data_IF_390974848858
#
_entry.id   IF_390974848858
#
_cell.length_a   1.000
_cell.length_b   1.000
_cell.length_c   1.000
_cell.angle_alpha   90.00
_cell.angle_beta   90.00
_cell.angle_gamma   90.00
#
_symmetry.space_group_name_H-M   'P 1'
#
loop_
_entity.id
_entity.type
_entity.pdbx_description
1 polymer ?
#
# COMPACT_ATOMS: atom_id res chain seq x y z
N UNK A 1 18.73 33.63 -34.34
CA UNK A 1 18.37 34.43 -32.92
C UNK A 1 17.72 33.68 -31.97
N UNK A 2 17.82 33.46 -30.65
CA UNK A 2 16.74 32.61 -29.57
C UNK A 2 15.80 31.98 -29.87
N UNK A 3 16.35 30.73 -29.00
CA UNK A 3 15.49 29.45 -28.63
C UNK A 3 14.47 29.87 -27.96
N UNK A 4 13.14 29.09 -27.76
CA UNK A 4 12.71 28.63 -27.11
C UNK A 4 11.95 27.06 -27.64
N UNK A 5 12.83 25.95 -26.93
CA UNK A 5 12.21 24.80 -27.47
C UNK A 5 10.62 24.58 -26.61
N UNK A 6 9.55 24.53 -27.50
CA UNK A 6 8.44 23.89 -26.96
C UNK A 6 8.56 22.80 -26.50
N UNK A 7 8.71 22.39 -25.20
CA UNK A 7 8.58 21.42 -24.37
C UNK A 7 7.08 20.46 -24.65
N UNK A 8 7.49 19.26 -25.26
CA UNK A 8 5.62 18.28 -26.05
C UNK A 8 5.36 18.19 -24.88
N UNK A 9 4.02 18.23 -25.01
CA UNK A 9 2.63 18.05 -23.97
C UNK A 9 2.68 17.19 -23.17
N UNK A 10 3.37 17.15 -22.09
CA UNK A 10 3.56 15.59 -21.27
C UNK A 10 2.30 14.85 -21.18
N UNK A 11 1.77 13.74 -21.24
CA UNK A 11 0.73 12.65 -21.17
C UNK A 11 1.05 12.47 -19.97
N UNK A 12 0.85 13.52 -19.01
CA UNK A 12 0.91 13.04 -17.75
C UNK A 12 -0.36 13.54 -17.02
N UNK A 13 -0.92 12.50 -15.82
CA UNK A 13 -2.36 12.71 -14.99
C UNK A 13 -1.72 12.75 -14.03
N UNK A 14 -2.42 13.44 -12.88
CA UNK A 14 -2.42 13.78 -11.76
C UNK A 14 -3.71 13.50 -10.56
N UNK A 15 -3.33 11.58 -9.94
CA UNK A 15 -4.33 11.62 -9.26
C UNK A 15 -3.91 11.67 -8.01
N UNK A 16 -5.03 11.50 -6.62
CA UNK A 16 -4.99 11.25 -5.42
C UNK A 16 -4.88 9.85 -5.27
N UNK A 17 -4.56 9.71 -3.49
CA UNK A 17 -4.05 8.58 -3.34
C UNK A 17 -5.08 7.31 -3.55
N UNK A 18 -6.29 7.77 -3.09
CA UNK A 18 -7.45 6.93 -3.02
C UNK A 18 -7.98 6.65 -4.57
N UNK A 19 -7.92 7.76 -5.46
CA UNK A 19 -8.25 7.20 -6.76
C UNK A 19 -7.20 6.43 -7.76
N UNK A 20 -5.80 6.82 -7.03
CA UNK A 20 -4.75 5.85 -7.69
C UNK A 20 -4.73 4.05 -7.10
N UNK A 21 -5.38 4.00 -6.51
CA UNK A 21 -5.36 2.62 -5.32
C UNK A 21 -6.72 2.24 -6.00
N UNK A 22 -8.02 2.86 -6.42
CA UNK A 22 -9.10 1.95 -6.95
C UNK A 22 -8.88 2.11 -8.48
N UNK A 23 -7.58 2.74 -9.12
CA UNK A 23 -7.02 2.25 -10.23
C UNK A 23 -6.14 1.58 -10.79
N UNK A 24 -5.70 0.52 -9.45
CA UNK A 24 -4.68 -0.41 -9.15
C UNK A 24 -3.40 -0.10 -9.84
N UNK A 25 -3.30 1.10 -9.90
CA UNK A 25 -1.73 1.81 -10.89
C UNK A 25 -0.78 2.23 -9.87
N UNK A 26 0.23 2.21 -10.32
CA UNK A 26 1.34 2.74 -9.53
C UNK A 26 2.30 4.07 -9.75
N UNK A 27 2.70 5.02 -9.09
CA UNK A 27 3.45 6.14 -9.61
C UNK A 27 4.52 5.59 -10.98
N UNK A 28 4.10 6.72 -12.25
CA UNK A 28 5.01 6.35 -13.26
C UNK A 28 4.55 5.33 -14.10
N UNK A 29 3.41 4.70 -13.80
CA UNK A 29 2.58 3.74 -14.51
C UNK A 29 2.02 4.23 -15.84
N UNK A 30 1.42 4.00 -17.13
CA UNK A 30 0.63 3.84 -17.98
C UNK A 30 -0.83 3.56 -17.30
N UNK A 31 -1.68 4.55 -17.46
CA UNK A 31 -3.10 4.26 -17.65
C UNK A 31 -3.67 4.40 -19.09
N UNK A 32 -5.11 3.73 -19.66
CA UNK A 32 -5.57 3.87 -20.33
C UNK A 32 -7.05 4.84 -19.63
N UNK A 33 -7.31 5.96 -20.33
CA UNK A 33 -8.06 6.82 -20.39
C UNK A 33 -9.44 6.42 -21.50
N UNK A 34 -10.83 6.93 -20.49
CA UNK A 34 -11.81 7.03 -21.66
C UNK A 34 -12.60 7.79 -21.10
N UNK A 35 -13.12 8.30 -21.76
CA UNK A 35 -14.35 8.95 -21.61
C UNK A 35 -15.58 8.13 -20.44
N UNK A 36 -16.12 8.26 -19.38
CA UNK A 36 -17.40 7.49 -18.95
C UNK A 36 -18.36 8.01 -18.94
N UNK A 37 -19.45 7.19 -19.23
CA UNK A 37 -20.74 6.85 -19.05
C UNK A 37 -21.16 6.80 -18.12
N UNK A 38 -21.61 8.25 -17.44
CA UNK A 38 -22.17 8.01 -15.74
C UNK A 38 -23.77 7.81 -15.75
N UNK A 39 -24.50 6.66 -14.94
CA UNK A 39 -25.64 6.92 -14.70
C UNK A 39 -25.67 7.15 -13.35
N UNK A 40 -26.95 7.49 -13.02
CA UNK A 40 -27.48 8.06 -11.74
C UNK A 40 -27.22 6.84 -10.73
N UNK A 41 -27.22 6.88 -9.74
CA UNK A 41 -27.15 5.47 -8.91
C UNK A 41 -29.12 5.13 -8.45
N UNK A 42 -29.49 4.40 -8.38
CA UNK A 42 -30.76 3.63 -7.76
C UNK A 42 -30.42 3.26 -6.73
N UNK A 43 -29.20 2.16 -5.96
CA UNK A 43 -28.81 2.15 -5.33
C UNK A 43 -27.66 1.63 -4.77
N UNK A 44 -26.66 2.13 -3.92
CA UNK A 44 -25.23 1.76 -3.28
C UNK A 44 -25.51 1.14 -2.38
N UNK A 45 -24.27 -0.15 -2.18
CA UNK A 45 -23.91 -0.59 -1.11
C UNK A 45 -22.80 -0.37 -0.92
N UNK A 46 -22.34 0.06 0.59
CA UNK A 46 -20.57 0.09 1.15
C UNK A 46 -20.77 -0.81 2.20
N UNK A 47 -19.36 -1.55 2.36
CA UNK A 47 -19.36 -1.39 3.78
C UNK A 47 -17.69 -1.39 4.15
N UNK A 48 -17.66 -1.31 5.52
CA UNK A 48 -16.49 -0.88 6.47
C UNK A 48 -15.39 -1.92 5.83
N UNK A 49 -13.78 -1.42 5.95
CA UNK A 49 -12.92 -1.94 5.65
C UNK A 49 -12.32 -2.45 7.38
N UNK A 50 -12.21 -3.87 7.66
CA UNK A 50 -11.15 -4.11 8.88
C UNK A 50 -11.96 -3.06 10.40
N UNK A 51 -13.20 -2.88 9.97
CA UNK A 51 -13.58 -1.97 11.61
C UNK A 51 -15.34 -2.47 11.31
N UNK A 52 -15.50 -3.23 12.49
CA UNK A 52 -17.35 -3.00 12.35
C UNK A 52 -18.28 -1.74 13.26
N UNK A 53 -18.92 -1.04 12.25
CA UNK A 53 -19.65 -0.32 12.86
C UNK A 53 -21.05 -0.44 12.91
N UNK A 54 -21.54 0.57 14.16
CA UNK A 54 -23.35 0.47 14.40
C UNK A 54 -24.04 1.43 13.45
N UNK A 55 -24.60 0.81 12.75
CA UNK A 55 -25.25 1.65 11.35
C UNK A 55 -26.33 1.51 11.88
N UNK A 56 -26.92 3.26 12.01
CA UNK A 56 -28.25 3.42 12.62
C UNK A 56 -28.42 4.71 11.17
N UNK A 57 -29.62 5.57 10.82
CA UNK A 57 -30.07 5.96 9.61
C UNK A 57 -29.62 7.30 9.63
N UNK A 58 -28.97 8.06 11.19
CA UNK A 58 -28.11 9.32 11.04
C UNK A 58 -26.98 9.12 10.53
N UNK A 59 -26.63 7.99 10.77
CA UNK A 59 -25.15 7.30 9.91
C UNK A 59 -25.02 6.83 8.91
N UNK A 60 -26.12 6.69 7.95
CA UNK A 60 -26.44 6.41 6.81
C UNK A 60 -26.58 7.98 5.75
N UNK A 61 -27.17 8.85 6.60
CA UNK A 61 -27.21 10.08 5.88
C UNK A 61 -26.27 11.17 6.15
N UNK A 62 -25.44 11.34 7.23
CA UNK A 62 -23.94 11.71 7.12
C UNK A 62 -23.38 10.89 6.34
N UNK A 63 -23.11 9.65 6.44
CA UNK A 63 -22.07 9.04 4.79
C UNK A 63 -22.67 9.67 3.42
N UNK A 64 -23.88 9.37 3.40
CA UNK A 64 -25.12 9.90 1.90
C UNK A 64 -24.28 11.37 1.61
N UNK A 65 -24.46 12.24 2.36
CA UNK A 65 -24.15 13.87 2.44
C UNK A 65 -22.55 13.70 1.89
N UNK A 66 -21.63 13.37 2.79
CA UNK A 66 -20.01 13.19 2.26
C UNK A 66 -19.70 12.75 0.95
N UNK A 67 -20.78 11.67 0.96
CA UNK A 67 -20.21 11.18 -1.01
C UNK A 67 -21.05 11.95 -2.06
N UNK A 68 -21.96 12.78 -1.62
CA UNK A 68 -22.57 13.38 -2.55
C UNK A 68 -22.57 13.86 -3.84
N UNK A 69 -22.63 13.14 -4.96
CA UNK A 69 -21.90 14.25 -6.46
C UNK A 69 -20.87 13.31 -6.82
N UNK A 70 -20.77 12.10 -6.06
CA UNK A 70 -19.48 11.72 -6.55
C UNK A 70 -19.83 10.27 -7.19
N UNK A 71 -18.79 9.70 -7.93
CA UNK A 71 -18.72 8.79 -9.06
C UNK A 71 -18.12 7.41 -7.99
N UNK A 72 -18.76 6.40 -8.15
CA UNK A 72 -18.56 5.34 -7.73
C UNK A 72 -18.43 3.90 -8.72
N UNK A 73 -17.79 2.69 -9.14
CA UNK A 73 -17.83 1.55 -9.18
C UNK A 73 -17.64 0.55 -8.07
N UNK A 74 -18.07 -0.98 -8.07
CA UNK A 74 -18.08 -2.12 -7.31
C UNK A 74 -16.68 -2.61 -7.32
N UNK A 75 -15.82 -2.28 -6.29
CA UNK A 75 -14.98 -2.55 -5.82
C UNK A 75 -14.17 -1.38 -5.39
N UNK A 76 -14.60 -0.42 -5.29
CA UNK A 76 -13.48 0.90 -5.24
C UNK A 76 -14.17 1.29 -3.66
N UNK A 77 -12.76 1.66 -3.10
CA UNK A 77 -12.67 2.59 -2.07
C UNK A 77 -12.64 3.58 -1.45
N UNK A 78 -13.79 4.59 -0.55
CA UNK A 78 -13.55 5.70 -0.10
C UNK A 78 -13.29 5.61 1.39
N UNK A 79 -12.88 6.98 1.58
CA UNK A 79 -12.20 7.51 2.75
C UNK A 79 -12.93 8.56 3.07
N UNK A 80 -14.19 8.34 4.51
CA UNK A 80 -14.54 9.45 5.32
C UNK A 80 -14.15 9.28 6.65
N UNK A 81 -14.17 10.60 7.01
CA UNK A 81 -13.82 11.24 7.89
C UNK A 81 -15.05 10.92 9.30
N UNK A 82 -14.69 10.49 10.43
CA UNK A 82 -15.98 10.07 11.27
C UNK A 82 -15.32 10.39 12.58
N UNK A 83 -15.33 11.83 12.98
CA UNK A 83 -14.86 12.52 14.34
C UNK A 83 -13.54 12.39 14.50
N UNK A 84 -13.14 12.77 13.30
CA UNK A 84 -11.71 13.39 13.08
C UNK A 84 -10.67 11.71 12.14
N UNK A 85 -11.23 10.70 12.45
CA UNK A 85 -11.06 9.28 12.30
C UNK A 85 -11.11 9.17 10.68
N UNK A 86 -9.89 8.48 9.44
CA UNK A 86 -10.59 8.07 8.37
C UNK A 86 -10.91 6.58 8.77
N UNK A 87 -12.16 6.42 8.30
CA UNK A 87 -12.75 5.08 8.11
C UNK A 87 -12.66 5.13 6.47
N UNK A 88 -11.84 3.76 6.21
CA UNK A 88 -12.13 3.23 4.68
C UNK A 88 -13.52 2.33 4.39
N UNK A 89 -14.25 2.32 3.19
CA UNK A 89 -15.27 1.69 3.04
C UNK A 89 -15.47 1.03 1.53
N UNK A 90 -15.72 0.23 1.15
CA UNK A 90 -15.54 -0.09 -0.09
C UNK A 90 -16.66 -0.50 -0.75
N UNK A 91 -17.47 -0.21 -1.84
CA UNK A 91 -18.37 -0.47 -2.82
C UNK A 91 -18.65 -1.83 -2.89
N UNK A 92 -19.57 -2.46 -2.45
CA UNK A 92 -19.85 -3.97 -2.59
C UNK A 92 -20.71 -3.88 -3.75
N UNK A 93 -22.21 -3.10 -3.87
CA UNK A 93 -22.66 -3.61 -5.03
C UNK A 93 -23.73 -2.01 -5.11
N UNK A 94 -23.25 -2.30 -6.70
CA UNK A 94 -24.17 -0.22 -7.18
C UNK A 94 -25.32 -0.95 -8.56
N UNK A 95 -26.94 -0.43 -8.46
CA UNK A 95 -27.48 -0.42 -9.23
C UNK A 95 -27.67 1.11 -9.64
N UNK A 96 -27.78 1.32 -11.02
CA UNK A 96 -27.15 -0.31 -12.04
C UNK A 96 -25.97 -0.45 -11.99
N UNK A 97 -25.71 -1.68 -12.85
CA UNK A 97 -24.19 -1.81 -12.70
C UNK A 97 -23.26 -0.97 -13.61
N UNK A 98 -22.21 -0.53 -13.14
CA UNK A 98 -20.87 0.11 -13.73
C UNK A 98 -20.93 1.66 -13.02
N UNK A 99 -20.39 2.48 -13.31
CA UNK A 99 -19.74 3.80 -13.45
C UNK A 99 -20.95 4.50 -12.91
N UNK A 100 -21.31 4.79 -11.86
CA UNK A 100 -22.58 5.19 -11.01
C UNK A 100 -22.55 6.46 -10.43
N UNK A 101 -23.41 7.87 -10.37
CA UNK A 101 -23.24 8.72 -9.26
C UNK A 101 -24.19 8.39 -8.32
N UNK A 102 -23.41 8.69 -6.90
CA UNK A 102 -24.68 9.02 -6.22
C UNK A 102 -25.48 10.01 -5.75
N UNK A 103 -26.34 10.07 -5.81
CA UNK A 103 -27.29 11.55 -5.95
C UNK A 103 -28.28 11.75 -4.84
N UNK A 104 -29.18 12.62 -4.56
CA UNK A 104 -30.00 12.84 -3.42
C UNK A 104 -30.49 11.34 -3.71
N UNK A 105 -31.39 11.19 -4.80
CA UNK A 105 -32.07 10.03 -5.10
C UNK A 105 -31.86 8.54 -4.73
N UNK A 106 -30.84 8.21 -4.66
CA UNK A 106 -29.95 6.94 -4.59
C UNK A 106 -30.15 6.54 -3.16
N UNK A 107 -30.58 5.23 -3.14
CA UNK A 107 -30.49 4.52 -1.63
C UNK A 107 -29.04 4.17 -1.15
N UNK A 108 -28.71 4.86 0.18
CA UNK A 108 -27.67 3.99 0.33
C UNK A 108 -27.60 2.86 1.39
N UNK A 109 -27.15 1.81 1.06
CA UNK A 109 -27.04 0.77 2.20
C UNK A 109 -25.69 0.40 3.17
N UNK A 110 -25.39 0.38 4.03
CA UNK A 110 -24.16 0.19 4.50
C UNK A 110 -24.13 -1.10 5.47
N UNK A 111 -23.16 -2.28 5.26
CA UNK A 111 -23.26 -3.36 5.93
C UNK A 111 -22.72 -3.18 7.26
N UNK A 112 -22.87 -3.78 7.91
CA UNK A 112 -22.50 -3.89 9.49
C UNK A 112 -21.23 -4.81 9.41
N UNK A 113 -20.86 -5.79 8.38
CA UNK A 113 -20.13 -6.84 8.51
C UNK A 113 -18.54 -6.19 7.50
N UNK A 114 -17.13 -6.54 8.19
CA UNK A 114 -16.15 -5.54 7.34
C UNK A 114 -16.01 -6.78 6.04
N UNK A 115 -15.47 -5.89 5.29
CA UNK A 115 -14.41 -6.81 4.28
C UNK A 115 -13.10 -6.63 4.68
N UNK A 116 -12.46 -7.77 4.52
CA UNK A 116 -10.67 -7.77 4.62
C UNK A 116 -10.58 -7.34 3.64
N UNK A 117 -9.99 -6.12 4.28
CA UNK A 117 -8.52 -5.59 2.81
C UNK A 117 -7.73 -6.81 2.57
N UNK A 118 -7.12 -6.71 1.13
CA UNK A 118 -5.93 -7.16 0.64
C UNK A 118 -4.95 -6.16 0.99
N UNK A 119 -4.58 -6.48 2.28
CA UNK A 119 -3.77 -5.30 2.61
C UNK A 119 -1.92 -5.09 2.11
N UNK A 120 -1.90 -6.45 1.91
CA UNK A 120 0.15 -6.87 1.26
C UNK A 120 -0.38 -6.56 -0.43
N UNK A 121 0.41 -5.43 -0.61
CA UNK A 121 0.53 -5.24 -2.33
C UNK A 121 2.24 -5.54 -2.16
N UNK A 122 2.35 -6.53 -3.61
CA UNK A 122 4.06 -6.68 -3.64
C UNK A 122 3.93 -6.53 -5.40
N UNK A 123 4.82 -5.55 -5.40
CA UNK A 123 5.10 -4.68 -7.06
C UNK A 123 6.36 -6.26 -7.20
N UNK A 124 6.13 -6.68 -8.58
CA UNK A 124 6.64 -7.80 -8.72
C UNK A 124 7.00 -7.57 -10.76
N UNK A 125 8.38 -7.94 -11.12
CA UNK A 125 8.45 -7.76 -12.74
C UNK A 125 8.01 -9.76 -13.09
N UNK A 126 7.00 -9.37 -14.03
CA UNK A 126 7.24 -10.83 -14.27
C UNK A 126 7.38 -10.89 -16.09
N UNK A 127 7.50 -12.36 -16.43
CA UNK A 127 8.18 -12.18 -17.94
C UNK A 127 7.11 -12.16 -18.74
N UNK A 128 7.54 -11.81 -19.76
CA UNK A 128 6.32 -11.87 -21.08
C UNK A 128 5.72 -13.38 -21.14
N UNK A 129 5.99 -14.19 -20.89
CA UNK A 129 5.50 -15.52 -20.96
C UNK A 129 4.74 -15.70 -19.81
N UNK A 130 4.61 -15.38 -18.60
CA UNK A 130 3.79 -15.28 -17.17
C UNK A 130 3.11 -14.61 -17.46
N UNK A 131 2.85 -13.27 -18.26
CA UNK A 131 2.03 -12.33 -18.14
C UNK A 131 0.92 -12.81 -19.25
N UNK A 132 1.37 -13.44 -20.22
CA UNK A 132 0.54 -13.94 -21.41
C UNK A 132 -0.81 -15.52 -20.86
N UNK A 133 0.00 -15.90 -19.72
CA UNK A 133 -1.15 -16.59 -19.19
C UNK A 133 -2.05 -15.94 -17.75
N UNK A 134 -1.18 -14.89 -17.47
CA UNK A 134 -2.65 -14.27 -16.66
C UNK A 134 -3.63 -13.50 -17.46
N UNK A 135 -3.00 -13.01 -18.58
CA UNK A 135 -4.37 -12.44 -19.52
C UNK A 135 -4.95 -13.46 -19.95
N UNK A 136 -4.92 -14.42 -20.15
CA UNK A 136 -5.77 -15.86 -20.78
C UNK A 136 -7.13 -15.71 -19.42
N UNK A 137 -6.11 -15.78 -18.18
CA UNK A 137 -7.02 -16.19 -17.28
C UNK A 137 -8.18 -15.03 -16.99
N UNK A 138 -8.18 -14.09 -17.21
CA UNK A 138 -8.61 -12.79 -17.24
C UNK A 138 -9.83 -12.85 -18.13
N UNK A 139 -9.27 -12.88 -19.82
CA UNK A 139 -9.90 -13.51 -20.73
C UNK A 139 -11.20 -14.25 -20.63
N UNK A 140 -10.80 -15.09 -20.13
CA UNK A 140 -11.82 -16.02 -19.97
C UNK A 140 -12.53 -15.97 -18.82
N UNK A 141 -12.76 -15.11 -18.21
CA UNK A 141 -13.77 -14.01 -17.34
C UNK A 141 -13.37 -14.97 -15.33
N UNK A 142 -12.12 -15.48 -15.52
CA UNK A 142 -11.59 -16.84 -13.98
C UNK A 142 -11.59 -15.35 -13.28
N UNK A 143 -10.76 -14.06 -13.47
CA UNK A 143 -10.42 -13.54 -13.04
C UNK A 143 -10.42 -11.92 -13.25
N UNK A 144 -10.78 -10.63 -11.91
CA UNK A 144 -10.80 -9.83 -12.68
C UNK A 144 -10.38 -9.16 -13.32
N UNK A 145 -8.57 -9.10 -12.44
CA UNK A 145 -7.46 -8.05 -12.60
C UNK A 145 -6.44 -8.86 -12.79
N UNK A 146 -5.07 -8.78 -13.37
CA UNK A 146 -3.82 -9.32 -12.81
C UNK A 146 -3.78 -9.10 -11.99
N UNK A 147 -3.71 -8.43 -10.94
CA UNK A 147 -3.20 -8.54 -9.69
C UNK A 147 -3.69 -9.57 -8.60
N UNK A 148 -5.17 -10.01 -9.13
CA UNK A 148 -6.36 -10.89 -8.17
C UNK A 148 -5.40 -12.21 -9.26
N UNK A 149 -5.52 -12.68 -10.13
CA UNK A 149 -4.61 -13.93 -10.69
C UNK A 149 -3.31 -13.98 -10.07
N UNK A 150 -2.79 -13.07 -10.00
CA UNK A 150 -1.20 -13.06 -9.11
C UNK A 150 -1.27 -13.51 -8.02
N UNK A 151 -2.17 -12.94 -7.11
CA UNK A 151 -2.33 -13.45 -6.11
C UNK A 151 -3.04 -14.89 -6.23
N UNK A 152 -3.53 -15.06 -6.86
CA UNK A 152 -4.09 -16.31 -6.52
C UNK A 152 -3.61 -17.73 -6.90
N UNK A 153 -2.59 -17.34 -8.24
CA UNK A 153 -1.13 -18.10 -8.23
C UNK A 153 0.05 -18.41 -7.31
N UNK A 154 0.12 -17.51 -6.82
CA UNK A 154 0.86 -17.25 -5.36
C UNK A 154 0.60 -18.34 -4.69
N UNK A 155 -0.36 -17.71 -3.97
CA UNK A 155 -1.59 -18.88 -2.76
C UNK A 155 -1.32 -20.20 -3.16
N UNK A 156 -1.71 -20.28 -4.33
CA UNK A 156 -1.39 -22.15 -5.07
C UNK A 156 -0.24 -22.58 -4.64
N UNK A 157 0.86 -21.54 -5.53
CA UNK A 157 2.37 -22.09 -5.11
C UNK A 157 2.62 -22.37 -3.74
N UNK A 158 1.99 -21.26 -2.63
CA UNK A 158 2.83 -21.66 -1.48
C UNK A 158 2.28 -22.60 -0.76
N UNK A 159 1.21 -22.93 -1.17
CA UNK A 159 0.08 -23.86 -0.78
C UNK A 159 0.90 -25.91 -1.46
N UNK A 160 1.23 -25.41 -2.77
CA UNK A 160 1.78 -26.79 -3.10
C UNK A 160 3.15 -26.82 -2.48
N UNK A 161 3.85 -25.70 -1.84
CA UNK A 161 5.33 -25.99 -1.92
C UNK A 161 4.80 -25.76 -0.16
N UNK A 162 3.96 -26.46 0.72
CA UNK A 162 3.90 -25.76 1.91
C UNK A 162 4.73 -26.71 3.16
N UNK A 163 5.24 -27.97 2.63
CA UNK A 163 5.97 -28.85 3.75
C UNK A 163 7.50 -28.42 3.54
N UNK A 164 7.74 -27.95 2.44
CA UNK A 164 8.88 -27.25 2.12
C UNK A 164 9.23 -25.87 2.79
N UNK A 165 7.94 -25.34 3.05
CA UNK A 165 8.39 -23.95 3.52
C UNK A 165 8.30 -24.30 5.11
N UNK A 166 7.27 -24.90 5.67
CA UNK A 166 7.75 -25.28 7.33
C UNK A 166 8.79 -25.59 7.52
N UNK A 167 9.04 -27.08 6.68
CA UNK A 167 10.87 -27.75 6.86
C UNK A 167 12.28 -26.26 6.84
N UNK A 168 11.69 -25.29 5.78
CA UNK A 168 12.44 -24.07 6.11
C UNK A 168 12.54 -23.23 7.04
N UNK A 169 10.92 -22.87 7.71
CA UNK A 169 10.81 -22.39 8.70
C UNK A 169 11.62 -22.76 10.22
N UNK A 170 11.73 -24.30 10.65
CA UNK A 170 12.02 -24.85 11.09
C UNK A 170 13.98 -24.39 11.22
N UNK A 171 14.23 -25.14 9.80
CA UNK A 171 16.25 -24.76 10.10
C UNK A 171 15.93 -23.30 9.91
N UNK A 172 15.92 -22.27 9.96
CA UNK A 172 15.69 -21.06 9.97
C UNK A 172 15.87 -20.22 11.33
N UNK A 173 14.67 -20.97 12.38
CA UNK A 173 14.73 -20.62 14.13
C UNK A 173 16.02 -21.26 14.16
N UNK A 174 16.44 -22.83 13.88
CA UNK A 174 17.66 -23.07 14.45
C UNK A 174 18.74 -22.62 13.99
N UNK A 175 19.11 -21.98 13.13
CA UNK A 175 20.06 -21.08 12.70
C UNK A 175 19.91 -19.98 13.56
N UNK A 176 18.69 -18.80 13.87
CA UNK A 176 18.82 -18.00 14.46
C UNK A 176 19.01 -18.20 15.90
N UNK A 177 18.68 -19.62 16.66
CA UNK A 177 18.90 -19.69 18.31
C UNK A 177 20.56 -20.01 17.98
N UNK A 178 21.21 -20.07 17.04
CA UNK A 178 22.59 -20.51 17.43
C UNK A 178 23.58 -19.09 17.32
N UNK A 179 22.73 -18.80 16.51
CA UNK A 179 23.12 -17.19 16.18
C UNK A 179 23.23 -15.96 17.45
N UNK A 180 22.41 -16.24 18.42
CA UNK A 180 21.99 -15.47 19.40
C UNK A 180 23.03 -16.37 20.52
N UNK A 181 22.82 -17.46 20.08
CA UNK A 181 23.87 -18.49 21.61
C UNK A 181 25.41 -17.67 21.30
N UNK A 182 25.62 -18.12 20.36
CA UNK A 182 27.19 -17.21 19.76
C UNK A 182 27.70 -15.77 19.85
N UNK A 183 26.47 -15.38 19.84
CA UNK A 183 26.37 -13.62 20.39
C UNK A 183 26.35 -13.49 21.71
N UNK A 184 25.76 -14.37 22.68
CA UNK A 184 25.72 -13.96 24.29
C UNK A 184 27.36 -14.62 24.64
N UNK A 185 27.67 -15.89 24.05
CA UNK A 185 29.19 -16.34 24.59
C UNK A 185 30.51 -15.16 24.09
N UNK A 186 30.14 -14.34 22.81
CA UNK A 186 31.04 -13.12 22.16
C UNK A 186 30.56 -12.18 24.09
N UNK A 187 29.47 -12.01 24.34
CA UNK A 187 29.52 -10.43 24.82
C UNK A 187 30.07 -10.85 26.33
N UNK A 188 29.96 -12.37 26.93
CA UNK A 188 30.68 -12.64 27.94
C UNK A 188 32.35 -12.63 28.19
N UNK A 189 32.74 -12.57 26.83
CA UNK A 189 34.31 -12.86 26.68
C UNK A 189 35.16 -11.25 26.37
N UNK A 190 34.05 -10.25 26.18
CA UNK A 190 34.68 -8.90 26.02
C UNK A 190 34.93 -8.44 27.21
N UNK A 191 35.91 -7.60 27.70
CA UNK A 191 35.52 -6.84 28.55
C UNK A 191 35.30 -5.56 28.01
N UNK A 192 34.27 -4.66 29.01
CA UNK A 192 34.00 -3.56 27.95
C UNK A 192 35.48 -2.53 27.77
N UNK A 193 35.30 -2.44 26.84
CA UNK A 193 36.99 -1.59 26.50
C UNK A 193 36.45 0.17 27.01
N UNK A 194 37.51 -0.30 27.96
CA UNK A 194 37.61 1.15 28.58
C UNK A 194 37.55 2.35 27.69
N UNK A 195 36.70 3.31 27.75
CA UNK A 195 36.78 4.45 27.35
C UNK A 195 37.95 4.86 26.77
N UNK A 196 38.27 4.70 25.45
CA UNK A 196 39.81 5.94 25.02
C UNK A 196 39.62 6.78 25.05
N UNK A 197 40.23 8.10 25.60
CA UNK A 197 40.19 9.44 26.28
C UNK A 197 40.22 9.87 24.58
N UNK A 198 39.09 10.41 24.06
CA UNK A 198 38.26 11.49 23.52
C UNK A 198 38.67 12.46 23.72
N UNK A 199 39.04 13.75 22.77
CA UNK A 199 39.02 14.80 22.66
C UNK A 199 37.66 15.38 21.71
N UNK A 200 37.19 16.54 22.44
CA UNK A 200 36.00 17.34 21.96
C UNK A 200 36.49 18.58 21.19
N UNK A 201 35.49 18.48 20.00
CA UNK A 201 36.18 19.62 19.09
C UNK A 201 35.13 20.97 19.79
N UNK A 202 36.04 21.99 19.89
CA UNK A 202 35.93 23.23 20.31
C UNK A 202 34.99 23.75 19.56
N UNK A 203 34.49 23.81 18.08
CA UNK A 203 33.75 24.28 17.85
C UNK A 203 32.02 23.13 17.49
N UNK A 204 32.40 22.00 17.35
CA UNK A 204 31.12 21.34 17.14
C UNK A 204 31.09 20.05 17.80
N UNK A 205 31.50 20.39 19.03
CA UNK A 205 31.25 19.35 20.53
C UNK A 205 31.50 17.62 19.68
N UNK A 206 31.77 17.56 18.07
CA UNK A 206 32.16 16.03 18.48
C UNK A 206 33.39 15.62 18.79
N UNK A 207 33.41 14.11 19.61
CA UNK A 207 34.48 13.35 19.86
C UNK A 207 34.96 12.49 19.06
N UNK A 208 36.30 13.25 18.92
CA UNK A 208 38.08 12.64 17.59
C UNK A 208 38.20 11.86 19.08
N UNK A 209 39.40 11.05 17.61
CA UNK A 209 40.67 10.32 18.45
C UNK A 209 41.82 11.31 19.54
N UNK A 210 42.07 10.94 20.14
CA UNK A 210 43.26 11.89 21.25
C UNK A 210 44.25 12.10 19.98
N UNK A 211 44.84 11.17 18.81
CA UNK A 211 45.83 12.01 17.97
C UNK A 211 45.31 12.66 16.55
N UNK A 212 44.13 12.85 16.53
CA UNK A 212 42.87 13.62 15.50
C UNK A 212 43.66 14.96 15.62
N UNK A 213 44.29 15.61 14.75
CA UNK A 213 44.91 17.01 13.90
C UNK A 213 43.57 17.87 13.68
N UNK A 214 42.54 17.31 13.34
CA UNK A 214 41.34 18.41 12.69
C UNK A 214 39.83 17.40 13.01
N UNK A 215 39.15 18.04 12.98
CA UNK A 215 37.82 17.55 13.71
C UNK A 215 37.26 16.64 12.21
N UNK A 216 37.04 15.31 12.50
CA UNK A 216 36.34 14.46 11.78
C UNK A 216 35.15 15.29 10.97
N UNK A 217 34.27 15.96 11.52
CA UNK A 217 32.98 16.75 11.49
C UNK A 217 33.11 18.05 10.76
N UNK A 218 33.53 18.86 11.29
CA UNK A 218 33.50 20.34 11.25
C UNK A 218 35.24 20.73 9.91
N UNK A 219 36.07 19.34 10.38
CA UNK A 219 37.95 20.08 10.19
C UNK A 219 37.88 21.35 10.70
N UNK A 220 37.75 21.52 11.72
CA UNK A 220 38.67 22.67 12.51
C UNK A 220 39.71 21.95 13.78
N UNK A 221 40.46 22.64 13.60
CA UNK A 221 41.58 22.29 14.41
C UNK A 221 41.74 21.68 15.56
N UNK A 222 42.11 20.44 16.02
CA UNK A 222 41.65 20.38 17.85
C UNK A 222 43.17 19.75 18.61
#
# INVERSE_FOLDING_TARGET
>A
MAHILGRPRKRIIRIDGPTRANAETSIEEYVTVRKADVKDAISITLAPVDTRLRVDEDFIKFVKNRLMERTFVEGDTTLILMRGHPVEFTVVKTEPEGIVRLTLKTELHIRGKTVKKRENVVMTRLSDDDLKYIDMLIGIGLFDSRSEAVAYLTHEGIKLKRELFEQLSEKLRQINKIREEAKALLETSIPKLSTSNSKECPKCGSKNSPEARFCSNCGERL
#
